data_IF_642914922961
#
_entry.id   IF_642914922961
#
_cell.length_a   1.000
_cell.length_b   1.000
_cell.length_c   1.000
_cell.angle_alpha   90.00
_cell.angle_beta   90.00
_cell.angle_gamma   90.00
#
_symmetry.space_group_name_H-M   'P 1'
#
loop_
_entity.id
_entity.type
_entity.pdbx_description
1 polymer ?
#
# COMPACT_ATOMS: atom_id res chain seq x y z
N UNK A 1 3.89 6.61 12.54
CA UNK A 1 3.22 6.79 12.15
C UNK A 1 1.93 6.41 12.74
N UNK A 2 0.38 6.86 12.45
CA UNK A 2 -0.96 6.56 12.85
C UNK A 2 -1.74 5.60 11.99
N UNK A 3 -2.37 4.96 12.64
CA UNK A 3 -3.33 3.80 12.04
C UNK A 3 -4.64 4.59 11.29
N UNK A 4 -5.16 4.30 10.19
CA UNK A 4 -6.16 4.94 9.77
C UNK A 4 -7.64 4.83 10.28
N UNK A 5 -7.46 3.24 10.81
CA UNK A 5 -8.58 2.92 11.65
C UNK A 5 -9.01 3.57 13.37
N UNK A 6 -8.07 2.77 13.80
CA UNK A 6 -8.05 3.53 15.23
C UNK A 6 -6.64 4.97 15.98
N UNK A 7 -6.22 5.33 15.07
CA UNK A 7 -5.16 6.57 15.42
C UNK A 7 -4.32 6.29 16.24
N UNK A 8 -4.06 4.74 16.39
CA UNK A 8 -2.93 4.35 17.10
C UNK A 8 -1.36 4.06 16.19
N UNK A 9 -0.10 4.03 16.88
CA UNK A 9 0.91 4.04 16.22
C UNK A 9 1.59 2.57 16.42
N UNK A 10 1.10 2.00 17.19
CA UNK A 10 1.52 0.53 17.25
C UNK A 10 1.06 -0.58 16.09
N UNK A 11 -0.02 -0.58 15.32
CA UNK A 11 -0.49 -1.10 14.26
C UNK A 11 0.57 -1.11 13.20
N UNK A 12 1.76 0.01 12.90
CA UNK A 12 2.27 -0.08 11.41
C UNK A 12 3.44 -0.11 11.77
N UNK A 13 4.36 -1.11 11.52
CA UNK A 13 5.59 -1.51 10.78
C UNK A 13 6.05 -0.74 9.91
N UNK A 14 6.93 0.33 10.58
CA UNK A 14 7.35 1.07 9.77
C UNK A 14 8.87 0.57 8.97
N UNK A 15 9.30 -0.48 9.57
CA UNK A 15 10.49 -1.18 9.14
C UNK A 15 10.14 -1.84 7.77
N UNK A 16 9.08 -1.78 7.86
CA UNK A 16 8.44 -2.66 6.49
C UNK A 16 8.02 -1.58 5.16
N UNK A 17 7.25 -0.96 5.87
CA UNK A 17 7.74 0.96 4.89
C UNK A 17 8.82 1.27 4.57
N UNK A 18 10.18 1.13 4.59
CA UNK A 18 11.34 1.72 4.87
C UNK A 18 12.11 0.60 4.09
N UNK A 19 11.82 -0.03 4.16
CA UNK A 19 12.40 -1.24 2.93
C UNK A 19 11.30 -1.57 1.64
N UNK A 20 10.18 -1.75 2.00
CA UNK A 20 9.25 -1.08 0.85
C UNK A 20 9.67 0.21 -0.37
N UNK A 21 9.86 1.35 -0.02
CA UNK A 21 10.23 2.62 -0.12
C UNK A 21 11.94 2.25 -0.91
N UNK A 22 12.36 1.65 -0.53
CA UNK A 22 14.13 1.14 -1.11
C UNK A 22 13.90 0.30 -1.97
N UNK A 23 12.96 -0.70 -1.82
CA UNK A 23 12.85 -1.34 -2.96
C UNK A 23 12.09 -0.35 -4.20
N UNK A 24 11.53 0.13 -4.13
CA UNK A 24 10.73 0.79 -4.97
C UNK A 24 11.77 1.70 -5.73
N UNK A 25 12.60 2.49 -4.94
CA UNK A 25 13.69 3.68 -5.82
C UNK A 25 14.57 2.43 -6.18
N UNK A 26 15.12 1.38 -6.72
CA UNK A 26 15.80 0.21 -7.13
C UNK A 26 15.03 0.17 -8.24
N UNK A 27 13.56 -0.06 -8.12
CA UNK A 27 12.67 -0.51 -9.58
C UNK A 27 13.06 0.26 -10.18
N UNK A 28 12.54 1.72 -9.97
CA UNK A 28 12.43 2.87 -10.73
C UNK A 28 14.23 2.98 -11.64
N UNK A 29 14.88 2.94 -10.79
CA UNK A 29 16.17 3.10 -10.96
C UNK A 29 16.41 1.87 -12.06
N UNK A 30 16.30 0.94 -12.22
CA UNK A 30 16.50 -0.45 -13.06
C UNK A 30 15.32 -0.17 -14.16
N UNK A 31 14.63 0.59 -14.35
CA UNK A 31 13.20 0.57 -15.43
C UNK A 31 12.31 -0.87 -15.46
N UNK A 32 12.56 -1.63 -14.50
CA UNK A 32 12.07 -2.46 -14.00
C UNK A 32 10.85 -2.65 -13.17
N UNK A 33 9.67 -1.99 -13.75
CA UNK A 33 8.60 -1.44 -13.47
C UNK A 33 7.36 -2.44 -13.79
N UNK A 34 6.58 -2.93 -13.06
CA UNK A 34 6.05 -3.95 -13.28
C UNK A 34 4.16 -2.74 -13.16
N UNK A 35 3.37 -3.08 -14.14
CA UNK A 35 2.00 -2.48 -14.32
C UNK A 35 2.29 -1.27 -14.59
N UNK A 36 3.22 -1.00 -16.03
CA UNK A 36 3.26 0.35 -16.78
C UNK A 36 4.00 1.39 -15.64
N UNK A 37 4.83 1.26 -14.84
CA UNK A 37 4.91 1.98 -13.95
C UNK A 37 3.56 2.33 -12.70
N UNK A 38 3.10 2.15 -12.51
CA UNK A 38 2.16 2.23 -11.60
C UNK A 38 2.66 1.10 -10.47
N UNK A 39 2.84 2.44 -9.04
CA UNK A 39 3.53 1.82 -7.90
C UNK A 39 2.38 1.00 -7.26
N UNK A 40 2.91 -0.88 -7.01
CA UNK A 40 1.88 -1.54 -6.09
C UNK A 40 2.24 -1.34 -4.77
N UNK A 41 1.17 -1.05 -3.95
CA UNK A 41 0.58 -1.02 -2.65
C UNK A 41 1.52 -1.67 -1.50
N UNK A 42 1.77 -1.15 -0.20
CA UNK A 42 2.58 -1.96 0.16
C UNK A 42 1.74 -2.41 1.67
N UNK A 43 1.47 -3.50 2.16
CA UNK A 43 0.82 -3.82 3.24
C UNK A 43 1.81 -3.30 4.56
N UNK A 44 1.73 -2.54 4.92
CA UNK A 44 2.59 -1.59 6.33
C UNK A 44 1.84 -2.27 7.95
N UNK A 45 0.66 -3.29 7.67
CA UNK A 45 0.47 -4.08 9.29
C UNK A 45 -1.02 -4.43 9.37
N UNK A 46 -1.51 -4.68 10.76
CA UNK A 46 -3.04 -4.87 10.66
C UNK A 46 -3.46 -3.80 11.85
N UNK A 47 -4.48 -3.52 11.86
CA UNK A 47 -5.13 -3.16 13.14
C UNK A 47 -5.77 -3.80 14.08
N UNK A 48 -5.15 -3.55 15.29
CA UNK A 48 -4.96 -4.30 16.23
C UNK A 48 -6.52 -4.64 16.64
N UNK A 49 -7.29 -3.19 16.73
CA UNK A 49 -8.54 -2.55 17.08
C UNK A 49 -9.74 -3.14 16.11
N UNK A 50 -9.87 -3.57 14.48
CA UNK A 50 -10.61 -4.25 13.72
C UNK A 50 -10.11 -5.49 13.53
N UNK A 51 -8.61 -5.57 12.93
CA UNK A 51 -8.32 -6.98 12.32
C UNK A 51 -7.98 -6.64 10.62
N UNK A 52 -8.59 -4.99 10.68
CA UNK A 52 -8.37 -4.61 9.15
C UNK A 52 -6.98 -4.44 8.91
N UNK A 53 -6.48 -5.48 7.23
CA UNK A 53 -5.09 -4.88 6.73
C UNK A 53 -5.02 -3.01 6.35
N UNK A 54 -3.53 -2.68 7.04
CA UNK A 54 -3.55 -1.48 6.55
C UNK A 54 -2.08 -1.43 5.30
N UNK A 55 -2.61 -0.33 4.38
CA UNK A 55 -2.11 0.04 3.56
C UNK A 55 -1.11 1.19 3.17
N UNK A 56 -0.23 1.32 2.93
CA UNK A 56 0.86 2.35 2.38
C UNK A 56 0.62 2.63 1.17
N UNK A 57 0.41 3.89 0.60
CA UNK A 57 0.38 4.48 -0.54
C UNK A 57 1.44 5.61 -0.88
N UNK A 58 2.33 4.54 -1.65
CA UNK A 58 4.22 5.30 -2.58
C UNK A 58 3.78 6.76 -3.37
N UNK A 59 2.81 7.02 -3.45
CA UNK A 59 2.62 8.39 -4.16
C UNK A 59 2.68 9.59 -2.86
N UNK A 60 1.66 9.22 -2.11
CA UNK A 60 1.24 10.36 -1.12
C UNK A 60 2.08 10.15 0.04
N UNK A 61 2.82 8.96 0.48
CA UNK A 61 3.72 8.29 1.53
C UNK A 61 2.93 8.31 2.62
N UNK A 62 1.18 7.93 2.27
CA UNK A 62 0.16 7.98 3.36
C UNK A 62 -0.35 6.94 4.22
N UNK A 63 -0.82 6.55 5.25
CA UNK A 63 -1.66 5.47 5.40
C UNK A 63 -2.71 5.47 4.93
N UNK A 64 -3.52 4.53 4.27
CA UNK A 64 -5.03 4.44 3.91
C UNK A 64 -5.64 2.75 4.36
N UNK A 65 -6.78 2.97 3.96
CA UNK A 65 -7.47 1.80 4.77
C UNK A 65 -7.91 0.73 3.84
N UNK A 66 -7.48 -0.54 4.29
CA UNK A 66 -7.75 -1.67 2.99
C UNK A 66 -8.68 -0.92 1.89
N UNK A 67 -8.52 -1.78 0.33
CA UNK A 67 -9.28 -1.08 -0.46
C UNK A 67 -9.61 -2.68 -1.69
N UNK A 68 -11.24 -3.05 -0.61
CA UNK A 68 -11.79 -4.09 -1.52
C UNK A 68 -11.65 -3.77 -2.60
N UNK A 69 -11.39 -4.62 -3.73
CA UNK A 69 -11.88 -4.51 -5.45
C UNK A 69 -10.95 -5.51 -5.97
N UNK A 70 -12.02 -5.94 -7.11
CA UNK A 70 -11.45 -7.01 -8.52
C UNK A 70 -10.71 -6.03 -9.16
N UNK A 71 -10.49 -4.75 -9.19
CA UNK A 71 -9.92 -4.51 -10.13
C UNK A 71 -8.02 -4.12 -9.30
N UNK A 72 -7.24 -4.44 -10.84
CA UNK A 72 -5.78 -4.60 -10.28
C UNK A 72 -5.03 -3.50 -10.07
N UNK A 73 -5.87 -2.13 -10.54
CA UNK A 73 -5.79 -0.73 -10.05
C UNK A 73 -6.59 0.27 -9.73
N UNK A 74 -6.32 0.62 -8.94
CA UNK A 74 -7.96 1.65 -8.33
C UNK A 74 -7.25 2.96 -7.80
N UNK A 75 -7.84 3.80 -7.89
CA UNK A 75 -7.68 5.31 -6.93
C UNK A 75 -6.91 4.74 -5.44
N UNK A 76 -6.20 5.71 -5.39
CA UNK A 76 -5.98 6.36 -4.03
C UNK A 76 -6.79 6.94 -2.57
N UNK A 77 -7.13 6.83 -2.27
CA UNK A 77 -8.65 7.36 -1.67
C UNK A 77 -8.22 9.05 -1.10
N UNK A 78 -6.48 8.71 -0.46
CA UNK A 78 -5.66 10.68 -0.39
C UNK A 78 -5.70 11.52 -1.25
N UNK A 79 -4.89 10.84 -2.51
CA UNK A 79 -4.47 11.73 -3.14
C UNK A 79 -5.07 11.28 -4.91
N UNK A 80 -5.87 10.25 -4.50
CA UNK A 80 -6.68 10.31 -5.94
C UNK A 80 -5.80 9.77 -7.64
N UNK A 81 -4.17 9.32 -6.68
CA UNK A 81 -3.57 8.82 -8.21
C UNK A 81 -3.71 7.22 -8.16
N UNK A 82 -2.89 6.59 -9.78
CA UNK A 82 -3.62 5.10 -9.85
C UNK A 82 -2.84 4.85 -8.85
N UNK A 83 -3.09 3.04 -8.21
CA UNK A 83 -2.23 2.21 -6.67
C UNK A 83 -2.73 1.16 -7.60
N UNK A 84 -1.39 0.28 -7.95
CA UNK A 84 -1.47 -1.19 -7.61
C UNK A 84 -2.12 -1.93 -6.66
N UNK A 85 -2.82 -2.52 -6.27
CA UNK A 85 -3.08 -4.13 -5.67
C UNK A 85 -2.28 -5.13 -5.82
N UNK A 86 -2.07 -5.63 -4.72
CA UNK A 86 -1.35 -6.60 -4.55
C UNK A 86 -1.80 -8.31 -5.00
N UNK A 87 -1.61 -9.06 -5.88
CA UNK A 87 -2.24 -10.07 -6.54
C UNK A 87 -3.02 -11.15 -5.64
N UNK A 88 -2.34 -11.02 -4.39
CA UNK A 88 -3.16 -12.03 -3.35
C UNK A 88 -4.78 -11.61 -3.23
N UNK A 89 -4.71 -10.11 -3.20
CA UNK A 89 -6.00 -9.20 -2.93
C UNK A 89 -6.98 -9.36 -4.69
N UNK A 90 -6.64 -10.13 -5.63
CA UNK A 90 -7.35 -10.30 -6.79
C UNK A 90 -8.10 -11.62 -6.65
N UNK A 91 -8.85 -11.79 -5.74
CA UNK A 91 -9.48 -12.75 -6.13
C UNK A 91 -10.31 -13.11 -8.07
N UNK A 92 -9.62 -14.13 -8.04
CA UNK A 92 -9.87 -14.37 -9.67
C UNK A 92 -10.58 -15.77 -9.13
N UNK A 93 -11.81 -15.59 -9.25
CA UNK A 93 -12.31 -16.54 -9.30
C UNK A 93 -12.53 -17.17 -10.87
#
# INVERSE_FOLDING_TARGET
MECPYCNKEDCVDEYIIEFYLTTQENFKRRKNTALDGTPVVCEAGICKTTGDKIWFCPHCKSLIKHVDSHRAIVQCPKCHKDIALPATNRTFC
#
